data_IF_876079029194
#
_entry.id   IF_876079029194
#
_cell.length_a   1.000
_cell.length_b   1.000
_cell.length_c   1.000
_cell.angle_alpha   90.00
_cell.angle_beta   90.00
_cell.angle_gamma   90.00
#
_symmetry.space_group_name_H-M   'P 1'
#
loop_
_entity.id
_entity.type
_entity.pdbx_description
1 polymer ?
#
# COMPACT_ATOMS: atom_id res chain seq x y z
N UNK A 1 38.99 -24.61 17.75
CA UNK A 1 38.31 -23.91 16.62
C UNK A 1 37.90 -24.99 15.25
N UNK A 2 36.39 -25.09 15.27
CA UNK A 2 36.25 -25.29 13.68
C UNK A 2 36.29 -24.43 13.09
N UNK A 3 36.92 -24.54 11.42
CA UNK A 3 36.91 -23.96 10.12
C UNK A 3 35.62 -23.84 9.96
N UNK A 4 34.81 -22.94 9.69
CA UNK A 4 33.33 -22.34 9.05
C UNK A 4 34.03 -22.78 7.95
N UNK A 5 33.97 -24.26 6.61
CA UNK A 5 33.39 -24.04 5.44
C UNK A 5 32.03 -23.17 4.75
N UNK A 6 32.60 -21.95 4.03
CA UNK A 6 32.28 -21.29 3.62
C UNK A 6 31.67 -22.04 1.90
N UNK A 7 30.48 -22.55 2.16
CA UNK A 7 29.66 -23.42 1.37
C UNK A 7 29.38 -22.22 0.18
N UNK A 8 29.64 -21.99 -1.28
CA UNK A 8 29.01 -21.13 -2.29
C UNK A 8 27.36 -21.27 -2.16
N UNK A 9 26.81 -20.35 -2.27
CA UNK A 9 25.38 -20.40 -2.32
C UNK A 9 24.88 -21.06 -3.71
N UNK A 10 23.91 -21.80 -3.61
CA UNK A 10 23.39 -22.69 -4.82
C UNK A 10 22.77 -21.59 -6.05
N UNK A 11 22.76 -21.67 -7.39
CA UNK A 11 21.91 -20.85 -7.97
C UNK A 11 20.67 -20.54 -7.70
N UNK A 12 19.72 -21.02 -7.39
CA UNK A 12 18.49 -21.26 -6.65
C UNK A 12 18.66 -20.19 -5.32
N UNK A 13 19.29 -20.20 -4.46
CA UNK A 13 19.79 -19.62 -3.33
C UNK A 13 19.98 -17.74 -3.85
N UNK A 14 20.82 -17.89 -4.89
CA UNK A 14 21.15 -16.42 -5.53
C UNK A 14 19.46 -15.45 -5.89
N UNK A 15 18.99 -16.63 -6.92
CA UNK A 15 18.32 -15.87 -7.46
C UNK A 15 16.90 -15.88 -6.22
N UNK A 16 17.02 -16.43 -5.10
CA UNK A 16 15.84 -16.06 -4.46
C UNK A 16 16.44 -14.93 -3.63
N UNK A 17 17.45 -15.11 -3.39
CA UNK A 17 17.98 -13.40 -2.27
C UNK A 17 18.23 -12.25 -3.33
N UNK A 18 18.00 -12.27 -4.53
CA UNK A 18 18.19 -11.41 -5.87
C UNK A 18 16.56 -10.85 -5.54
N UNK A 19 15.54 -11.58 -5.25
CA UNK A 19 14.02 -11.30 -5.68
C UNK A 19 13.60 -10.98 -4.05
N UNK A 20 14.17 -11.56 -3.16
CA UNK A 20 13.80 -10.89 -2.26
C UNK A 20 14.41 -9.47 -2.28
N UNK A 21 15.37 -9.34 -2.22
CA UNK A 21 15.95 -7.93 -2.20
C UNK A 21 15.51 -7.19 -2.78
N UNK A 22 15.18 -7.68 -4.12
CA UNK A 22 14.50 -6.95 -5.17
C UNK A 22 12.58 -6.15 -4.58
N UNK A 23 11.82 -7.11 -4.01
CA UNK A 23 11.17 -7.20 -3.49
C UNK A 23 11.08 -6.31 -2.91
N UNK A 24 11.98 -6.00 -1.47
CA UNK A 24 11.83 -5.63 -0.21
C UNK A 24 11.99 -4.05 -0.91
N UNK A 25 12.35 -3.60 -1.63
CA UNK A 25 12.47 -2.04 -2.48
C UNK A 25 11.53 -1.15 -2.52
N UNK A 26 10.37 -2.23 -2.72
CA UNK A 26 9.29 -1.87 -2.33
C UNK A 26 8.29 -1.43 -3.71
N UNK A 27 6.68 -0.70 -3.89
CA UNK A 27 6.24 -0.68 -4.90
C UNK A 27 6.55 0.41 -6.26
N UNK A 28 7.68 0.71 -6.22
CA UNK A 28 8.34 1.67 -7.11
C UNK A 28 9.45 0.33 -8.19
N UNK A 29 9.70 -0.13 -7.22
CA UNK A 29 10.57 -1.16 -7.58
C UNK A 29 9.98 -2.28 -9.13
N UNK A 30 8.77 -2.47 -8.06
CA UNK A 30 7.67 -3.27 -8.88
C UNK A 30 7.24 -3.11 -10.13
N UNK A 31 6.35 -1.49 -10.19
CA UNK A 31 6.19 -1.12 -11.08
C UNK A 31 7.33 -0.87 -12.45
N UNK A 32 8.30 -0.27 -11.77
CA UNK A 32 9.69 -0.29 -12.45
C UNK A 32 9.63 -1.54 -12.87
N UNK A 33 10.02 -2.68 -12.95
CA UNK A 33 10.08 -3.96 -13.43
C UNK A 33 8.83 -4.36 -14.34
N UNK A 34 7.99 -4.39 -13.86
CA UNK A 34 6.84 -4.39 -15.05
C UNK A 34 6.96 -3.40 -16.22
N UNK A 35 7.06 -2.25 -16.18
CA UNK A 35 7.42 -1.42 -17.20
C UNK A 35 8.73 -1.85 -18.41
N UNK A 36 9.61 -2.12 -17.52
CA UNK A 36 11.00 -3.16 -18.13
C UNK A 36 10.48 -4.43 -19.11
N UNK A 37 9.53 -5.27 -18.28
CA UNK A 37 9.02 -6.88 -19.18
C UNK A 37 8.23 -5.78 -20.17
N UNK A 38 7.55 -4.93 -20.33
CA UNK A 38 6.85 -4.32 -20.81
C UNK A 38 7.23 -4.27 -22.03
N UNK A 39 8.61 -3.43 -21.71
CA UNK A 39 9.17 -3.03 -23.02
C UNK A 39 10.41 -3.61 -23.47
N UNK A 40 10.77 -4.54 -22.68
CA UNK A 40 11.54 -5.74 -23.39
C UNK A 40 10.78 -6.77 -24.04
N UNK A 41 9.43 -7.36 -23.93
CA UNK A 41 8.36 -7.95 -24.73
C UNK A 41 7.83 -7.60 -25.88
N UNK A 42 7.85 -5.85 -25.89
CA UNK A 42 7.36 -5.52 -27.01
C UNK A 42 8.60 -5.51 -28.38
N UNK A 43 9.92 -5.50 -27.27
CA UNK A 43 10.97 -5.08 -28.39
C UNK A 43 11.05 -6.76 -29.07
N UNK A 44 11.07 -7.73 -28.18
CA UNK A 44 10.86 -9.02 -28.65
C UNK A 44 9.86 -9.23 -29.58
N UNK A 45 8.92 -9.27 -29.51
CA UNK A 45 7.64 -9.99 -30.42
C UNK A 45 7.75 -8.65 -31.70
N UNK A 46 7.98 -7.38 -31.55
CA UNK A 46 8.82 -6.38 -32.98
C UNK A 46 9.38 -7.43 -34.01
N UNK A 47 10.54 -8.03 -32.79
CA UNK A 47 11.59 -8.15 -33.68
C UNK A 47 10.98 -9.44 -34.42
N UNK A 48 10.43 -10.87 -33.52
CA UNK A 48 10.21 -11.59 -33.98
C UNK A 48 9.15 -11.39 -35.29
N UNK A 49 7.78 -10.36 -35.22
CA UNK A 49 7.22 -10.30 -35.99
C UNK A 49 7.97 -9.50 -37.75
N UNK A 50 8.95 -9.13 -37.64
CA UNK A 50 9.67 -8.37 -38.73
C UNK A 50 10.37 -9.49 -39.45
N UNK A 51 11.17 -10.43 -38.59
CA UNK A 51 11.86 -11.66 -38.56
C UNK A 51 11.28 -12.25 -39.63
N UNK A 52 9.29 -13.00 -39.08
CA UNK A 52 8.17 -13.58 -39.94
C UNK A 52 8.17 -13.31 -40.99
N UNK A 53 7.61 -11.46 -41.62
CA UNK A 53 7.34 -10.97 -42.38
C UNK A 53 8.22 -11.20 -43.38
N UNK A 54 9.74 -10.53 -42.90
CA UNK A 54 10.95 -11.16 -44.27
C UNK A 54 10.68 -12.64 -44.58
N UNK A 55 10.30 -13.58 -43.98
CA UNK A 55 10.30 -14.79 -44.03
C UNK A 55 8.95 -14.97 -44.92
N UNK A 56 8.05 -14.64 -44.98
CA UNK A 56 6.83 -14.63 -45.87
C UNK A 56 6.63 -13.93 -46.92
N UNK A 57 8.34 -13.26 -47.07
CA UNK A 57 8.15 -12.26 -48.76
C UNK A 57 6.99 -11.03 -48.36
N UNK A 58 6.49 -10.58 -47.28
CA UNK A 58 5.60 -9.08 -47.22
C UNK A 58 7.12 -8.26 -46.92
N UNK A 59 6.48 -6.83 -47.17
CA UNK A 59 7.19 -5.94 -46.82
C UNK A 59 6.89 -4.82 -45.84
N UNK A 60 8.21 -5.45 -44.92
CA UNK A 60 8.06 -4.84 -43.74
C UNK A 60 8.22 -3.47 -43.14
N UNK A 61 7.31 -2.44 -43.00
CA UNK A 61 7.14 -1.38 -42.51
C UNK A 61 7.65 -2.07 -40.94
N UNK A 62 8.63 -1.48 -40.44
CA UNK A 62 9.42 -1.20 -39.32
C UNK A 62 8.54 -0.97 -38.04
N UNK A 63 7.98 0.23 -38.15
CA UNK A 63 7.17 1.02 -37.76
C UNK A 63 5.38 0.03 -37.39
N UNK A 64 5.03 -0.56 -38.34
CA UNK A 64 3.61 -0.88 -38.76
C UNK A 64 4.16 -2.59 -37.61
N UNK A 65 4.90 -3.25 -37.86
CA UNK A 65 5.31 -4.30 -37.10
C UNK A 65 5.35 -3.97 -35.68
N UNK A 66 6.00 -3.04 -35.45
CA UNK A 66 5.91 -2.30 -33.74
C UNK A 66 4.66 -2.36 -33.46
N UNK A 67 4.17 -1.48 -34.04
CA UNK A 67 2.94 -0.73 -33.50
C UNK A 67 1.89 -2.20 -33.56
N UNK A 68 1.51 -3.19 -34.49
CA UNK A 68 0.88 -4.40 -34.11
C UNK A 68 1.35 -4.75 -32.89
N UNK A 69 2.53 -5.20 -32.40
CA UNK A 69 2.88 -6.13 -31.46
C UNK A 69 2.91 -5.40 -30.26
N UNK A 70 2.55 -3.67 -30.10
CA UNK A 70 2.00 -2.72 -29.09
C UNK A 70 0.49 -3.37 -29.16
N UNK A 71 -0.48 -3.63 -30.30
CA UNK A 71 -1.55 -3.89 -29.88
C UNK A 71 -2.05 -5.14 -29.66
N UNK A 72 -1.55 -6.07 -30.21
CA UNK A 72 -1.67 -7.43 -29.43
C UNK A 72 -0.79 -7.43 -27.94
N UNK A 73 -0.02 -6.83 -27.46
CA UNK A 73 0.12 -6.98 -26.14
C UNK A 73 -0.76 -6.21 -25.09
N UNK A 74 -1.19 -4.86 -25.90
CA UNK A 74 -2.25 -4.22 -24.92
C UNK A 74 -3.47 -4.35 -25.19
N UNK A 75 -3.81 -4.48 -26.34
CA UNK A 75 -5.30 -5.19 -26.87
C UNK A 75 -5.42 -7.01 -27.45
N UNK A 76 -5.77 -7.58 -26.66
CA UNK A 76 -5.34 -9.19 -27.37
C UNK A 76 -6.82 -9.58 -28.51
N UNK A 77 -7.74 -8.36 -28.30
CA UNK A 77 -8.59 -8.52 -29.57
C UNK A 77 -8.27 -7.88 -30.94
N UNK A 78 -7.21 -7.39 -30.96
CA UNK A 78 -6.19 -6.62 -32.12
C UNK A 78 -5.63 -8.19 -32.82
N UNK A 79 -5.48 -9.35 -32.27
CA UNK A 79 -5.26 -10.64 -32.91
C UNK A 79 -6.06 -11.34 -34.54
N UNK A 80 -7.45 -10.36 -34.39
CA UNK A 80 -8.56 -10.59 -35.26
C UNK A 80 -7.42 -9.88 -36.76
N UNK A 81 -6.66 -8.84 -36.95
CA UNK A 81 -5.74 -8.06 -37.63
C UNK A 81 -4.88 -9.42 -38.19
N UNK A 82 -4.97 -10.19 -37.84
CA UNK A 82 -3.78 -11.18 -38.55
C UNK A 82 -4.59 -12.58 -39.40
N UNK A 83 -6.07 -12.36 -39.04
CA UNK A 83 -6.80 -13.20 -39.69
C UNK A 83 -6.38 -14.00 -41.20
N UNK A 84 -5.79 -13.09 -42.04
CA UNK A 84 -5.64 -13.36 -43.45
C UNK A 84 -3.80 -13.95 -43.45
N UNK A 85 -3.44 -13.63 -42.50
CA UNK A 85 -2.28 -13.77 -42.38
C UNK A 85 -1.52 -15.36 -41.92
N UNK A 86 -0.12 -15.98 -42.60
CA UNK A 86 0.49 -16.94 -42.17
C UNK A 86 0.11 -17.75 -40.55
N UNK A 87 -0.11 -18.74 -40.92
CA UNK A 87 -0.55 -19.66 -39.23
C UNK A 87 0.43 -19.35 -38.59
N UNK A 88 2.29 -19.20 -38.91
CA UNK A 88 3.15 -18.68 -38.04
C UNK A 88 3.10 -17.00 -37.29
N UNK A 89 2.31 -16.48 -37.88
CA UNK A 89 2.11 -15.10 -37.56
C UNK A 89 0.85 -14.99 -36.63
N UNK A 90 -0.01 -15.78 -37.21
CA UNK A 90 -1.41 -16.12 -35.88
C UNK A 90 -1.00 -16.95 -34.65
N UNK A 91 0.01 -17.39 -34.39
CA UNK A 91 0.70 -18.15 -33.44
C UNK A 91 1.85 -16.88 -32.92
N UNK A 92 2.57 -16.05 -33.27
CA UNK A 92 3.45 -15.22 -32.46
C UNK A 92 2.14 -13.82 -32.14
N UNK A 93 0.86 -14.08 -32.87
CA UNK A 93 -0.21 -13.01 -32.53
C UNK A 93 -0.68 -13.56 -31.11
N UNK A 94 -0.74 -15.08 -31.13
CA UNK A 94 -1.49 -15.69 -29.85
C UNK A 94 -0.40 -15.75 -28.48
N UNK A 95 0.99 -15.90 -28.58
CA UNK A 95 1.90 -15.90 -27.58
C UNK A 95 1.86 -13.99 -27.39
N UNK A 96 1.98 -13.38 -27.90
CA UNK A 96 1.78 -11.76 -27.66
C UNK A 96 0.40 -11.46 -26.82
N UNK A 97 -0.21 -11.79 -27.58
CA UNK A 97 -1.50 -11.41 -26.52
C UNK A 97 -2.04 -12.00 -25.22
N UNK A 98 -1.26 -13.49 -25.11
CA UNK A 98 -1.02 -14.43 -23.90
C UNK A 98 -0.35 -13.41 -22.86
N UNK A 99 1.16 -12.93 -23.46
CA UNK A 99 1.80 -12.55 -22.74
C UNK A 99 1.57 -11.13 -22.07
N UNK A 100 0.93 -9.99 -23.23
CA UNK A 100 0.22 -9.12 -22.72
C UNK A 100 -0.78 -9.10 -21.49
N UNK A 101 -1.72 -10.32 -21.60
CA UNK A 101 -2.47 -10.32 -20.51
C UNK A 101 -2.03 -10.64 -19.41
N UNK A 102 -0.79 -11.31 -19.57
CA UNK A 102 -0.05 -11.77 -17.84
C UNK A 102 0.74 -10.54 -17.69
N UNK A 103 0.74 -9.59 -18.28
CA UNK A 103 1.30 -8.40 -18.24
C UNK A 103 0.63 -7.02 -17.12
N UNK A 104 -0.44 -7.25 -17.81
CA UNK A 104 -1.52 -6.15 -17.31
C UNK A 104 -1.73 -7.08 -16.06
N UNK A 105 -2.42 -8.29 -15.68
CA UNK A 105 -2.46 -8.50 -14.81
C UNK A 105 -2.14 -8.67 -13.30
N UNK A 106 -0.62 -8.61 -13.35
CA UNK A 106 0.58 -8.72 -13.02
C UNK A 106 0.01 -7.10 -12.14
N UNK A 107 -0.03 -5.90 -13.08
CA UNK A 107 -0.11 -4.48 -12.90
C UNK A 107 -0.87 -4.10 -12.19
N UNK A 108 -2.08 -5.07 -12.47
CA UNK A 108 -3.31 -4.76 -11.94
C UNK A 108 -3.53 -5.50 -10.30
N UNK A 109 -2.76 -6.30 -10.33
CA UNK A 109 -2.52 -7.07 -9.18
C UNK A 109 -1.77 -6.47 -8.15
N UNK A 110 -0.91 -5.73 -8.98
CA UNK A 110 0.40 -4.91 -8.06
C UNK A 110 -0.34 -3.77 -7.35
N UNK A 111 -0.96 -2.88 -8.19
CA UNK A 111 -1.71 -1.85 -8.05
C UNK A 111 -2.69 -2.20 -7.13
N UNK A 112 -3.46 -2.82 -6.96
CA UNK A 112 -4.46 -3.22 -5.88
C UNK A 112 -3.49 -3.45 -4.98
N UNK A 113 -3.13 -4.02 -4.40
CA UNK A 113 -1.65 -4.31 -3.73
C UNK A 113 -1.09 -2.56 -2.46
N UNK A 114 -0.59 -2.14 -3.84
CA UNK A 114 -0.14 -0.86 -3.19
C UNK A 114 -1.15 -0.40 -2.58
N UNK A 115 -2.42 0.11 -3.36
CA UNK A 115 -3.91 0.51 -2.74
C UNK A 115 -4.00 -0.01 -1.23
N UNK A 116 -4.26 -1.12 -1.47
CA UNK A 116 -4.81 -1.65 0.09
C UNK A 116 -3.23 -1.53 1.38
N UNK A 117 -2.16 -1.46 0.80
CA UNK A 117 -1.08 -1.10 1.80
C UNK A 117 -1.34 0.28 2.11
N UNK A 118 -1.72 1.00 1.01
CA UNK A 118 -1.99 2.88 1.48
C UNK A 118 -2.86 3.02 2.60
N UNK A 119 -4.09 2.20 1.82
CA UNK A 119 -5.17 2.18 2.87
C UNK A 119 -5.14 1.50 4.65
N UNK A 120 -4.18 0.64 4.48
CA UNK A 120 -3.91 0.05 5.56
C UNK A 120 -2.81 0.92 6.21
N UNK A 121 -1.80 1.90 5.76
CA UNK A 121 -1.08 2.79 6.47
C UNK A 121 -1.89 4.21 7.20
N UNK A 122 -3.14 4.20 6.55
CA UNK A 122 -3.90 5.58 6.75
C UNK A 122 -4.61 4.80 8.06
N UNK A 123 -5.22 3.82 7.55
CA UNK A 123 -6.31 2.79 8.95
C UNK A 123 -4.86 2.97 10.03
N UNK A 124 -3.67 2.48 10.02
CA UNK A 124 -3.08 2.30 11.29
C UNK A 124 -3.17 3.86 12.29
N UNK A 125 -3.97 5.06 11.71
CA UNK A 125 -3.61 6.33 12.46
C UNK A 125 -1.79 7.00 13.01
N UNK A 126 -0.95 6.54 11.74
CA UNK A 126 0.36 7.34 11.97
C UNK A 126 0.35 8.46 10.94
N UNK A 127 -1.32 9.29 10.56
CA UNK A 127 -1.00 10.52 9.71
C UNK A 127 -0.61 12.02 10.91
N UNK A 128 -0.11 12.67 10.50
CA UNK A 128 -0.13 14.07 11.63
C UNK A 128 -1.47 14.46 12.05
N UNK A 129 -1.75 14.67 13.18
CA UNK A 129 -2.82 15.60 13.38
C UNK A 129 -2.75 17.24 12.98
N UNK A 130 -3.39 17.90 12.48
CA UNK A 130 -2.79 19.39 12.30
C UNK A 130 -3.57 20.54 13.11
N UNK A 131 -4.69 19.90 14.01
CA UNK A 131 -5.65 20.60 14.51
C UNK A 131 -4.56 21.26 15.50
N UNK A 132 -5.14 22.38 15.80
CA UNK A 132 -4.75 23.51 17.33
C UNK A 132 -5.63 23.67 18.13
N UNK A 133 -5.43 23.72 19.64
CA UNK A 133 -6.41 24.21 20.72
C UNK A 133 -7.55 22.74 21.09
N UNK A 134 -7.18 21.54 20.57
CA UNK A 134 -7.71 20.88 20.84
C UNK A 134 -7.46 19.68 22.74
N UNK A 135 -8.18 19.17 23.10
CA UNK A 135 -8.03 18.52 24.16
C UNK A 135 -7.02 17.33 23.98
N UNK A 136 -6.27 16.89 24.15
CA UNK A 136 -5.13 15.58 23.47
C UNK A 136 -5.37 14.41 25.03
N UNK A 137 -5.95 13.49 25.35
CA UNK A 137 -5.70 12.22 25.81
C UNK A 137 -4.63 11.47 25.04
N UNK A 138 -3.44 11.35 26.46
CA UNK A 138 -2.71 10.64 26.54
C UNK A 138 -2.61 9.07 26.97
N UNK A 139 -2.58 8.16 26.33
CA UNK A 139 -2.85 6.65 26.68
C UNK A 139 -4.12 6.18 26.81
N UNK A 140 -4.55 5.10 27.37
CA UNK A 140 -5.96 4.15 27.08
C UNK A 140 -6.15 3.28 28.33
N UNK A 141 -7.61 3.64 28.92
CA UNK A 141 -7.99 2.91 29.95
C UNK A 141 -9.66 2.80 29.92
N UNK A 142 -10.47 2.11 30.54
CA UNK A 142 -11.88 2.00 30.56
C UNK A 142 -12.49 3.41 31.29
N UNK A 143 -11.71 4.17 31.55
CA UNK A 143 -12.29 5.68 31.94
C UNK A 143 -11.96 6.48 31.20
N UNK A 144 -11.38 6.31 29.82
CA UNK A 144 -11.72 6.94 28.24
C UNK A 144 -13.11 7.64 27.62
N UNK A 145 -14.27 6.71 28.27
CA UNK A 145 -15.37 6.77 27.54
C UNK A 145 -16.49 7.80 28.67
N UNK A 146 -15.96 7.47 30.26
CA UNK A 146 -15.90 8.44 31.46
C UNK A 146 -15.73 10.32 30.92
N UNK A 147 -14.17 10.21 30.52
CA UNK A 147 -13.70 11.26 30.21
C UNK A 147 -14.16 11.85 29.01
N UNK A 148 -14.36 11.08 28.12
CA UNK A 148 -14.77 11.95 26.78
C UNK A 148 -16.64 12.41 27.02
N UNK A 149 -16.93 11.89 27.57
CA UNK A 149 -18.94 12.06 27.99
C UNK A 149 -18.57 13.92 28.86
N UNK A 150 -17.88 13.61 29.78
CA UNK A 150 -17.46 15.04 30.41
C UNK A 150 -16.47 15.92 29.72
N UNK A 151 -15.60 15.79 28.66
CA UNK A 151 -15.26 16.36 27.77
C UNK A 151 -16.40 17.39 26.62
N UNK A 152 -17.35 16.45 26.42
CA UNK A 152 -18.45 16.42 25.30
C UNK A 152 -19.48 17.46 25.62
N UNK A 153 -19.73 17.43 27.42
CA UNK A 153 -20.90 18.15 27.96
C UNK A 153 -19.86 19.74 27.97
N UNK A 154 -18.97 19.55 28.53
CA UNK A 154 -17.47 21.07 28.21
C UNK A 154 -17.78 21.73 27.28
N UNK A 155 -17.82 21.29 26.24
CA UNK A 155 -17.51 21.55 24.55
C UNK A 155 -18.97 21.98 24.52
N UNK A 156 -19.94 21.97 24.95
CA UNK A 156 -21.00 22.02 24.40
C UNK A 156 -21.21 23.56 23.31
N UNK A 157 -20.37 24.34 24.50
CA UNK A 157 -20.51 25.88 24.13
C UNK A 157 -18.94 26.08 22.99
N UNK A 158 -18.49 25.30 23.03
CA UNK A 158 -17.13 25.48 21.60
C UNK A 158 -17.51 25.45 20.42
N UNK A 159 -16.81 26.00 19.57
CA UNK A 159 -17.11 26.18 17.86
C UNK A 159 -16.22 24.86 17.75
N UNK A 160 -16.43 23.85 16.91
CA UNK A 160 -15.54 22.91 16.57
C UNK A 160 -14.90 22.02 17.27
N UNK A 161 -14.95 21.81 18.35
CA UNK A 161 -13.67 21.32 19.23
C UNK A 161 -13.62 19.98 19.02
N UNK A 162 -12.22 19.81 19.36
CA UNK A 162 -11.31 18.66 18.83
C UNK A 162 -10.62 17.62 19.88
N UNK A 163 -11.11 16.27 20.07
CA UNK A 163 -10.55 15.65 21.17
C UNK A 163 -9.44 14.80 20.59
N UNK A 164 -8.37 14.75 20.16
CA UNK A 164 -6.95 13.47 20.16
C UNK A 164 -7.10 12.68 20.79
N UNK A 165 -7.14 11.15 20.83
CA UNK A 165 -6.73 9.98 21.85
C UNK A 165 -4.98 9.85 20.75
N UNK A 166 -4.65 9.38 21.56
CA UNK A 166 -3.08 9.44 21.44
C UNK A 166 -2.79 7.40 22.48
N UNK A 167 -2.45 6.45 21.87
CA UNK A 167 -2.46 5.40 22.75
C UNK A 167 -1.56 4.31 21.62
N UNK A 168 -1.19 3.46 22.31
CA UNK A 168 -0.42 1.72 21.94
C UNK A 168 -1.25 1.05 21.15
N UNK A 169 -2.38 1.20 21.74
CA UNK A 169 -3.71 0.75 20.71
C UNK A 169 -3.76 0.83 19.45
N UNK A 170 -4.39 -0.15 18.61
CA UNK A 170 -4.41 0.08 17.17
C UNK A 170 -5.34 1.13 17.13
N UNK A 171 -5.22 1.95 16.14
CA UNK A 171 -6.54 2.68 15.63
C UNK A 171 -7.72 2.05 15.61
N UNK A 172 -7.54 1.27 14.53
CA UNK A 172 -9.09 0.55 14.23
C UNK A 172 -9.98 -0.26 15.58
N UNK A 173 -9.07 -0.27 16.62
CA UNK A 173 -9.40 -1.15 17.76
C UNK A 173 -9.96 -0.24 18.19
N UNK A 174 -9.20 0.98 18.41
CA UNK A 174 -10.27 2.38 19.34
C UNK A 174 -11.08 2.81 18.57
N UNK A 175 -11.27 3.13 17.72
CA UNK A 175 -12.33 3.53 16.38
C UNK A 175 -13.56 2.62 16.54
N UNK A 176 -13.31 1.65 16.61
CA UNK A 176 -14.56 0.57 16.68
C UNK A 176 -15.09 0.39 18.47
N UNK A 177 -14.14 0.55 19.52
CA UNK A 177 -14.55 0.63 20.93
C UNK A 177 -15.26 2.02 21.18
N UNK A 178 -15.12 3.04 20.81
CA UNK A 178 -15.78 4.40 20.49
C UNK A 178 -16.77 4.37 19.85
N UNK A 179 -16.38 3.59 18.82
CA UNK A 179 -18.37 3.47 18.22
C UNK A 179 -19.00 2.71 18.84
N UNK A 180 -19.36 1.77 19.35
CA UNK A 180 -20.01 0.66 19.89
C UNK A 180 -20.31 1.31 21.44
N UNK A 181 -19.30 1.87 22.19
CA UNK A 181 -19.51 2.50 23.49
C UNK A 181 -19.89 3.55 23.70
N UNK A 182 -19.46 4.55 22.79
CA UNK A 182 -19.41 5.88 22.99
C UNK A 182 -20.02 6.54 21.49
N UNK A 183 -21.38 6.42 22.08
CA UNK A 183 -22.24 6.89 20.52
C UNK A 183 -22.75 8.66 20.76
N UNK A 184 -23.11 8.74 21.40
CA UNK A 184 -22.80 10.54 22.10
C UNK A 184 -21.81 11.43 21.77
N UNK A 185 -21.50 11.95 20.65
CA UNK A 185 -20.61 12.52 20.56
C UNK A 185 -20.85 14.34 20.43
N UNK A 186 -22.02 14.63 20.83
CA UNK A 186 -22.89 16.19 20.57
C UNK A 186 -22.25 16.74 19.38
N UNK A 187 -21.42 18.34 19.27
CA UNK A 187 -19.97 18.63 18.46
C UNK A 187 -19.00 18.45 18.45
N UNK A 188 -18.73 17.33 19.07
CA UNK A 188 -16.96 16.80 19.56
C UNK A 188 -16.28 16.13 18.74
N UNK A 189 -15.86 16.19 17.89
CA UNK A 189 -14.80 15.95 16.97
C UNK A 189 -14.11 14.72 17.24
N UNK A 190 -13.89 13.51 18.04
CA UNK A 190 -12.56 12.62 18.26
C UNK A 190 -11.90 12.23 17.03
N UNK A 191 -10.72 12.06 17.48
CA UNK A 191 -9.87 11.70 16.42
C UNK A 191 -8.61 10.59 17.61
N UNK A 192 -8.51 9.12 16.67
CA UNK A 192 -7.51 8.66 17.61
C UNK A 192 -6.33 8.33 16.81
N UNK A 193 -5.04 8.31 17.55
CA UNK A 193 -3.84 7.89 16.53
C UNK A 193 -3.29 7.15 16.97
N UNK A 194 -2.65 5.82 17.14
CA UNK A 194 -1.51 4.71 17.56
C UNK A 194 -0.56 5.38 17.67
N UNK A 195 0.30 4.98 18.86
CA UNK A 195 2.06 5.15 18.73
C UNK A 195 2.12 5.16 20.22
N UNK A 196 3.37 4.96 20.43
CA UNK A 196 4.01 4.81 21.83
C UNK A 196 3.72 6.76 22.57
N UNK A 197 3.17 6.73 23.18
CA UNK A 197 3.14 7.84 24.67
C UNK A 197 4.74 8.53 24.72
N UNK A 198 5.28 7.73 24.74
CA UNK A 198 6.75 8.16 25.73
C UNK A 198 7.70 8.65 24.38
N UNK A 199 7.36 8.12 23.21
CA UNK A 199 7.41 8.63 21.69
C UNK A 199 7.54 10.79 21.76
N UNK A 200 8.93 11.21 21.67
CA UNK A 200 8.65 12.45 21.26
C UNK A 200 8.04 12.71 20.01
N UNK A 201 8.28 11.79 18.74
CA UNK A 201 8.23 11.55 17.80
C UNK A 201 6.77 11.84 17.28
N UNK A 202 6.30 10.77 18.08
CA UNK A 202 4.32 10.76 18.30
C UNK A 202 3.80 11.72 19.01
N UNK A 203 4.00 12.39 19.94
CA UNK A 203 3.66 13.25 20.28
C UNK A 203 3.88 14.73 19.73
N UNK A 204 4.77 14.87 18.99
CA UNK A 204 5.07 15.82 17.40
C UNK A 204 4.18 15.37 16.33
N UNK A 205 3.27 13.89 16.49
CA UNK A 205 2.96 13.76 15.34
C UNK A 205 1.22 14.14 15.65
N UNK A 206 0.92 14.06 17.01
CA UNK A 206 -0.36 14.49 17.76
C UNK A 206 -0.73 16.27 17.88
N UNK A 207 0.52 16.59 17.71
CA UNK A 207 0.79 18.47 17.74
C UNK A 207 0.58 18.84 19.43
N UNK A 208 0.74 18.05 20.22
CA UNK A 208 0.76 18.25 21.11
C UNK A 208 1.49 19.36 21.86
N UNK A 209 2.26 20.59 21.20
CA UNK A 209 2.60 21.49 21.28
C UNK A 209 1.10 22.81 21.16
N UNK A 210 0.35 22.64 20.08
CA UNK A 210 -0.62 23.21 20.01
C UNK A 210 -2.29 22.76 20.64
N UNK A 211 -2.01 21.80 21.78
CA UNK A 211 -2.41 21.51 22.42
C UNK A 211 -3.65 22.59 23.82
N UNK A 212 -4.55 22.32 23.71
CA UNK A 212 -5.31 23.55 24.80
C UNK A 212 -5.17 22.92 26.00
N UNK A 213 -5.26 21.31 26.21
CA UNK A 213 -5.27 20.70 27.54
C UNK A 213 -4.78 19.60 27.31
N UNK A 214 -4.05 18.72 28.20
CA UNK A 214 -3.30 17.54 27.92
C UNK A 214 -3.88 16.40 29.26
N UNK A 215 -4.37 15.13 28.87
CA UNK A 215 -5.00 14.82 29.83
C UNK A 215 -3.95 13.35 29.91
N UNK A 216 -3.30 12.62 30.63
CA UNK A 216 -2.75 11.59 30.59
C UNK A 216 -3.23 10.51 31.44
N UNK A 217 -3.19 9.45 31.09
CA UNK A 217 -4.18 7.92 31.50
C UNK A 217 -3.31 7.03 31.44
N UNK A 218 -3.24 6.74 32.86
CA UNK A 218 -2.36 5.49 33.32
C UNK A 218 -2.47 4.12 32.64
N UNK A 219 -1.77 3.53 31.64
CA UNK A 219 -2.13 2.16 30.83
C UNK A 219 -2.38 1.24 31.89
N UNK A 220 -2.88 1.01 32.53
CA UNK A 220 -3.36 0.24 33.74
C UNK A 220 -4.16 -0.75 32.79
N UNK A 221 -4.31 -2.29 32.20
CA UNK A 221 -4.60 -3.11 32.74
C UNK A 221 -5.74 -2.94 34.04
N UNK A 222 -7.14 -3.18 34.27
CA UNK A 222 -7.86 -2.86 35.33
C UNK A 222 -7.74 -4.68 36.35
N UNK A 223 -6.66 -5.15 35.95
CA UNK A 223 -6.68 -6.06 37.05
C UNK A 223 -5.31 -6.67 37.73
N UNK A 224 -4.71 -5.27 37.45
CA UNK A 224 -3.74 -4.90 38.27
C UNK A 224 -3.94 -4.88 39.86
N UNK A 225 -4.80 -5.67 40.39
CA UNK A 225 -4.82 -5.86 42.32
C UNK A 225 -3.90 -4.41 42.76
N UNK A 226 -5.08 -3.70 43.59
CA UNK A 226 -4.43 -2.47 44.77
C UNK A 226 -3.11 -3.06 45.16
N UNK A 227 -2.38 -4.04 45.06
CA UNK A 227 -1.46 -4.78 45.84
C UNK A 227 0.03 -4.19 45.01
N UNK A 228 0.37 -2.87 45.17
CA UNK A 228 2.01 -2.46 45.02
C UNK A 228 1.79 -0.45 45.10
#
# INVERSE_FOLDING_TARGET
MPKKTKTKPSFNQKIHYYIDNYLAKGSSALFLSLLFTFLSALALFSVVRILLSICCSETPSWLENLWMAFLQLTAPGSMGRDTESPAVMKLAAVFSGFTGVVIFSTLIATLTTALNSAIANLKQGHSRVLESEHTLIVGWNKRVTEILKELVEANESEDDPVVVIMSEKDKPWMDEYLRSNFKDRGNTRIVTRSGNPASPENLAHVNAEAAKSVIVLANCDDNASEAQ
#
